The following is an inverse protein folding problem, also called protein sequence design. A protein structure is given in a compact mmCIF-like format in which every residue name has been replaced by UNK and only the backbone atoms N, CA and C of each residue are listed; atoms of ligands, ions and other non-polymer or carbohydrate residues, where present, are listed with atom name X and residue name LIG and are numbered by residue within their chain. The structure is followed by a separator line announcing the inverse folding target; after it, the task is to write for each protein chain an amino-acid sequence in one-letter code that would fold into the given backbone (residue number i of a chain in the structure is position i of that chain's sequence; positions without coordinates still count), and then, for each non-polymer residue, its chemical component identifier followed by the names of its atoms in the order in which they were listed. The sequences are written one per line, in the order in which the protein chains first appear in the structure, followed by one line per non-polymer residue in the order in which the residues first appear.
data_IF_706844830141
#
_entry.id   IF_706844830141
#
_cell.length_a   1.000
_cell.length_b   1.000
_cell.length_c   1.000
_cell.angle_alpha   90.00
_cell.angle_beta   90.00
_cell.angle_gamma   90.00
#
_symmetry.space_group_name_H-M   'P 1'
#
loop_
_entity.id
_entity.type
_entity.pdbx_description
1 polymer ?
#
# COMPACT_ATOMS: atom_id res chain seq x y z
N UNK A 1 4.25 -71.87 -3.46
CA UNK A 1 3.79 -70.53 -3.49
C UNK A 1 3.68 -69.48 -5.17
N UNK A 2 2.35 -69.54 -4.93
CA UNK A 2 2.24 -68.45 -6.46
C UNK A 2 3.08 -66.88 -6.69
N UNK A 3 3.85 -67.52 -7.84
CA UNK A 3 4.32 -66.04 -8.04
C UNK A 3 3.63 -64.71 -8.93
N UNK A 4 3.31 -64.09 -8.63
CA UNK A 4 2.34 -63.22 -8.98
C UNK A 4 3.39 -62.81 -10.51
N UNK A 5 2.25 -62.32 -11.61
CA UNK A 5 3.19 -62.33 -12.66
C UNK A 5 3.41 -60.72 -12.58
N UNK A 6 4.96 -60.27 -12.80
CA UNK A 6 4.97 -58.80 -13.26
C UNK A 6 4.82 -58.09 -14.32
N UNK A 7 3.31 -57.15 -14.11
CA UNK A 7 2.48 -56.82 -14.61
C UNK A 7 2.90 -55.18 -15.39
N UNK A 8 4.04 -55.61 -16.55
CA UNK A 8 4.38 -54.10 -17.67
C UNK A 8 2.96 -53.67 -17.58
N UNK A 9 2.65 -52.66 -17.13
CA UNK A 9 1.53 -52.03 -17.63
C UNK A 9 1.98 -50.41 -18.49
N UNK A 10 2.64 -50.83 -19.29
CA UNK A 10 3.39 -49.10 -19.45
C UNK A 10 4.17 -49.27 -21.23
N UNK A 11 3.24 -50.02 -21.97
CA UNK A 11 3.12 -49.85 -23.43
C UNK A 11 3.12 -48.79 -24.44
N UNK A 12 4.40 -48.11 -24.12
CA UNK A 12 4.00 -47.08 -24.78
C UNK A 12 4.46 -47.35 -26.71
N UNK A 13 3.66 -47.02 -27.82
CA UNK A 13 4.29 -47.23 -28.84
C UNK A 13 4.73 -46.21 -29.22
N UNK A 14 5.77 -46.17 -30.44
CA UNK A 14 7.01 -45.55 -30.79
C UNK A 14 6.48 -43.84 -30.93
N UNK A 15 5.23 -43.61 -31.56
CA UNK A 15 4.89 -42.51 -31.55
C UNK A 15 4.39 -41.39 -30.48
N UNK A 16 3.88 -42.38 -29.70
CA UNK A 16 3.25 -41.69 -28.26
C UNK A 16 4.50 -41.41 -27.12
N UNK A 17 5.68 -42.34 -27.20
CA UNK A 17 7.09 -41.80 -26.40
C UNK A 17 7.60 -40.26 -26.70
N UNK A 18 7.68 -40.05 -28.13
CA UNK A 18 7.77 -38.79 -28.55
C UNK A 18 7.11 -37.67 -28.17
N UNK A 19 5.88 -37.77 -28.11
CA UNK A 19 4.38 -37.15 -27.52
C UNK A 19 4.57 -36.89 -26.05
N UNK A 20 4.73 -38.29 -25.21
CA UNK A 20 4.81 -38.01 -23.54
C UNK A 20 6.45 -37.15 -23.35
N UNK A 21 7.32 -37.32 -24.30
CA UNK A 21 8.54 -36.49 -24.07
C UNK A 21 8.59 -35.09 -23.69
N UNK A 22 7.80 -35.03 -25.10
CA UNK A 22 7.53 -33.36 -25.45
C UNK A 22 6.79 -32.48 -24.24
N UNK A 23 5.70 -33.61 -23.75
CA UNK A 23 4.65 -33.30 -23.00
C UNK A 23 5.73 -32.68 -21.28
N UNK A 24 6.29 -34.07 -20.97
CA UNK A 24 7.11 -33.75 -19.48
C UNK A 24 7.72 -32.90 -19.40
N UNK A 25 8.91 -32.37 -20.83
CA UNK A 25 9.54 -31.15 -21.10
C UNK A 25 8.76 -30.16 -20.76
N UNK A 26 7.90 -29.68 -21.28
CA UNK A 26 7.10 -28.31 -21.28
C UNK A 26 6.65 -28.20 -19.57
N UNK A 27 5.83 -29.58 -19.38
CA UNK A 27 5.46 -29.64 -18.06
C UNK A 27 7.01 -29.27 -16.24
N UNK A 28 8.34 -29.56 -17.15
CA UNK A 28 9.15 -29.69 -16.58
C UNK A 28 9.48 -28.05 -16.46
N UNK A 29 9.47 -27.30 -17.92
CA UNK A 29 9.70 -26.04 -17.96
C UNK A 29 8.79 -25.00 -17.41
N UNK A 30 7.48 -25.34 -16.95
CA UNK A 30 6.18 -24.71 -16.32
C UNK A 30 6.99 -24.76 -14.73
N UNK A 31 6.89 -26.00 -14.56
CA UNK A 31 7.74 -25.80 -12.83
C UNK A 31 8.75 -25.51 -12.59
N UNK A 32 9.81 -25.29 -13.68
CA UNK A 32 10.83 -24.83 -13.56
C UNK A 32 10.99 -23.02 -13.22
N UNK A 33 10.14 -22.65 -13.72
CA UNK A 33 9.65 -21.09 -13.87
C UNK A 33 9.93 -20.19 -12.73
N UNK A 34 8.74 -20.59 -11.44
CA UNK A 34 8.75 -20.19 -10.17
C UNK A 34 10.44 -20.04 -9.92
N UNK A 35 11.20 -21.01 -9.85
CA UNK A 35 12.28 -21.50 -9.57
C UNK A 35 13.51 -20.53 -10.25
N UNK A 36 13.44 -19.79 -11.05
CA UNK A 36 14.32 -19.09 -11.72
C UNK A 36 13.85 -17.35 -11.67
N UNK A 37 12.67 -17.58 -10.92
CA UNK A 37 11.91 -16.12 -10.99
C UNK A 37 12.71 -15.07 -10.03
N UNK A 38 13.74 -15.74 -9.18
CA UNK A 38 14.44 -15.17 -7.72
C UNK A 38 15.98 -14.48 -8.51
N UNK A 39 16.18 -15.14 -9.76
CA UNK A 39 17.12 -14.70 -10.42
C UNK A 39 16.67 -13.12 -11.43
N UNK A 40 15.75 -12.84 -11.37
CA UNK A 40 15.18 -11.72 -12.45
C UNK A 40 15.11 -10.49 -11.38
N UNK A 41 15.44 -10.13 -10.01
CA UNK A 41 15.93 -9.23 -9.30
C UNK A 41 14.82 -9.37 -8.18
N UNK A 42 15.34 -9.70 -7.32
CA UNK A 42 14.99 -9.49 -5.66
C UNK A 42 15.08 -8.03 -5.83
N UNK A 43 13.80 -7.07 -5.89
CA UNK A 43 13.62 -5.92 -5.39
C UNK A 43 14.43 -5.59 -3.62
N UNK A 44 15.48 -5.22 -3.42
CA UNK A 44 15.71 -4.85 -1.60
C UNK A 44 14.36 -4.99 -1.21
N UNK A 45 13.65 -5.92 -0.18
CA UNK A 45 12.79 -5.61 0.47
C UNK A 45 13.55 -4.53 1.59
N UNK A 46 12.77 -3.50 1.49
CA UNK A 46 13.65 -2.01 2.05
C UNK A 46 12.68 -2.67 3.56
N UNK A 47 14.01 -3.51 4.30
CA UNK A 47 13.40 -3.31 5.92
C UNK A 47 13.03 -2.31 6.40
N UNK A 48 12.28 -1.59 6.34
CA UNK A 48 12.05 0.02 7.03
C UNK A 48 12.03 0.02 8.42
N UNK A 49 13.40 -0.22 8.83
CA UNK A 49 13.61 0.16 9.91
C UNK A 49 13.94 1.85 10.34
N UNK A 50 13.76 2.63 8.95
CA UNK A 50 12.80 4.15 8.93
C UNK A 50 11.76 4.34 9.93
N UNK A 51 11.07 3.57 10.53
CA UNK A 51 10.18 3.67 11.14
C UNK A 51 10.21 4.10 12.92
N UNK A 52 11.47 3.18 13.18
CA UNK A 52 11.91 3.39 14.53
C UNK A 52 12.81 4.78 14.31
N UNK A 53 13.73 4.98 13.82
CA UNK A 53 14.65 6.56 13.66
C UNK A 53 13.29 7.23 13.67
N UNK A 54 12.11 7.22 13.21
CA UNK A 54 11.06 8.33 12.94
C UNK A 54 10.26 8.84 14.22
N UNK A 55 10.10 7.66 14.79
CA UNK A 55 9.20 7.41 15.63
C UNK A 55 10.42 7.73 17.14
N UNK A 56 11.59 7.85 17.52
CA UNK A 56 12.54 8.65 18.18
C UNK A 56 12.90 9.72 18.34
N UNK A 57 12.68 10.37 17.01
CA UNK A 57 12.75 11.88 16.92
C UNK A 57 11.17 12.60 17.10
N UNK A 58 10.00 11.71 17.07
CA UNK A 58 8.91 12.59 17.38
C UNK A 58 8.93 12.32 19.09
N UNK A 59 9.31 11.25 19.45
CA UNK A 59 8.82 11.07 20.72
C UNK A 59 9.91 12.26 21.89
N UNK A 60 11.67 12.70 21.20
CA UNK A 60 11.93 13.43 21.49
C UNK A 60 11.45 14.74 21.40
N UNK A 61 10.73 15.01 20.53
CA UNK A 61 10.01 16.64 20.24
C UNK A 61 8.70 16.73 20.92
N UNK A 62 8.61 15.36 21.32
CA UNK A 62 6.86 15.43 22.56
C UNK A 62 7.47 15.46 24.03
N UNK A 63 8.28 14.97 24.24
CA UNK A 63 9.14 16.00 25.62
C UNK A 63 9.44 17.22 25.80
N UNK A 64 10.57 17.50 24.38
CA UNK A 64 10.20 18.81 24.67
C UNK A 64 9.32 19.48 24.38
N UNK A 65 8.21 19.47 23.96
CA UNK A 65 6.65 20.22 23.75
C UNK A 65 6.29 19.56 24.99
N UNK A 66 6.44 19.72 26.22
CA UNK A 66 5.06 19.60 27.50
C UNK A 66 5.15 21.18 28.37
N UNK A 67 4.76 21.69 27.22
CA UNK A 67 3.73 22.76 27.81
C UNK A 67 3.19 24.12 26.68
N UNK A 68 2.08 24.54 27.43
CA UNK A 68 1.89 25.49 26.18
C UNK A 68 2.16 26.90 26.89
N UNK A 69 3.13 27.78 26.68
CA UNK A 69 3.43 28.96 26.81
C UNK A 69 3.34 30.15 25.44
N UNK A 70 2.28 30.25 25.25
CA UNK A 70 2.46 31.85 24.77
C UNK A 70 3.55 32.96 25.53
N UNK A 71 3.77 33.86 25.09
CA UNK A 71 5.62 34.01 25.29
C UNK A 71 5.84 34.37 26.06
N UNK A 72 7.40 33.65 26.22
CA UNK A 72 8.33 33.94 27.20
C UNK A 72 9.65 33.97 26.51
N UNK A 73 10.14 34.62 26.76
CA UNK A 73 11.83 34.84 26.29
C UNK A 73 12.80 34.08 26.88
N UNK A 74 13.07 33.02 25.52
CA UNK A 74 13.99 32.29 25.65
C UNK A 74 15.19 32.32 24.12
N UNK A 75 16.58 33.06 24.38
CA UNK A 75 17.75 33.18 23.68
C UNK A 75 18.05 32.16 22.42
N UNK A 76 18.09 32.51 21.57
CA UNK A 76 19.19 32.54 20.27
C UNK A 76 18.64 31.10 19.56
N UNK A 77 18.15 30.72 18.72
CA UNK A 77 18.93 30.25 17.23
C UNK A 77 17.88 30.24 16.02
N UNK A 78 18.45 30.93 15.71
CA UNK A 78 17.73 31.70 14.12
C UNK A 78 17.91 30.45 12.88
N UNK A 79 17.14 29.54 13.24
CA UNK A 79 16.63 28.69 11.93
C UNK A 79 15.94 29.64 10.94
N UNK A 80 16.67 30.10 9.71
CA UNK A 80 16.51 30.27 8.33
C UNK A 80 15.63 29.05 7.56
N UNK A 81 14.68 28.49 8.10
CA UNK A 81 13.95 28.32 7.01
C UNK A 81 13.64 29.30 5.86
N UNK A 82 13.91 28.57 4.72
CA UNK A 82 13.61 29.54 3.39
C UNK A 82 11.95 28.90 3.24
N UNK A 83 11.31 29.37 3.50
CA UNK A 83 9.86 29.37 3.62
C UNK A 83 9.98 29.61 1.88
N UNK A 84 9.55 29.47 0.82
CA UNK A 84 9.44 29.60 -0.64
C UNK A 84 8.23 30.92 -0.34
N UNK A 85 9.13 31.93 -0.56
CA UNK A 85 8.23 33.16 -0.63
C UNK A 85 6.80 32.86 -1.47
N UNK A 86 5.52 32.83 -1.28
CA UNK A 86 4.58 32.46 -1.99
C UNK A 86 3.82 33.57 -2.76
N UNK A 87 4.45 32.80 -4.06
CA UNK A 87 4.40 33.66 -4.73
C UNK A 87 3.04 32.90 -5.77
N UNK A 88 2.21 32.33 -4.96
CA UNK A 88 0.62 32.35 -5.24
C UNK A 88 -0.11 33.43 -5.23
N UNK A 89 0.33 34.60 -5.92
CA UNK A 89 -0.50 35.61 -6.06
C UNK A 89 -1.33 35.51 -7.17
N UNK A 90 -2.08 34.24 -7.07
CA UNK A 90 -3.06 34.32 -7.61
C UNK A 90 -4.62 34.42 -6.46
N UNK A 91 -5.44 35.43 -7.03
CA UNK A 91 -6.52 35.95 -6.57
C UNK A 91 -7.84 34.99 -5.96
N UNK A 92 -7.31 33.60 -5.67
CA UNK A 92 -8.30 32.62 -5.23
C UNK A 92 -8.91 33.10 -3.96
N UNK A 93 -9.66 33.84 -4.22
CA UNK A 93 -11.08 34.41 -3.24
C UNK A 93 -11.16 33.06 -2.28
N UNK A 94 -10.34 32.81 -0.84
CA UNK A 94 -10.64 31.52 -0.17
C UNK A 94 -12.52 31.67 0.06
N UNK A 95 -12.91 30.51 -0.21
CA UNK A 95 -14.38 30.04 -0.13
C UNK A 95 -13.96 29.93 1.15
N UNK A 96 -15.12 31.07 1.48
CA UNK A 96 -15.20 30.75 2.97
C UNK A 96 -15.86 29.41 3.28
N UNK A 97 -15.31 27.83 3.64
CA UNK A 97 -15.93 26.81 4.46
C UNK A 97 -16.73 27.41 5.19
N UNK A 98 -18.19 27.18 5.32
CA UNK A 98 -18.67 27.05 6.33
C UNK A 98 -18.56 25.56 7.19
N UNK A 99 -17.72 26.09 8.74
CA UNK A 99 -18.14 24.85 9.54
C UNK A 99 -19.55 24.85 9.67
N UNK A 100 -19.83 22.79 9.87
CA UNK A 100 -21.00 22.53 10.37
C UNK A 100 -20.04 20.75 10.84
N UNK A 101 -21.46 20.32 12.09
CA UNK A 101 -20.88 19.25 12.86
C UNK A 101 -20.76 18.14 11.73
N UNK A 102 -20.16 17.38 11.74
CA UNK A 102 -19.80 15.98 10.88
C UNK A 102 -19.87 14.79 11.56
N UNK A 103 -20.65 13.84 11.99
CA UNK A 103 -20.37 12.50 12.20
C UNK A 103 -20.78 11.70 11.04
N UNK A 104 -19.83 10.29 10.68
CA UNK A 104 -20.09 10.02 9.27
C UNK A 104 -21.27 9.21 9.73
N UNK A 105 -22.10 8.75 10.79
CA UNK A 105 -22.55 7.49 11.30
C UNK A 105 -24.03 8.52 11.16
N UNK A 106 -24.52 9.33 11.06
CA UNK A 106 -25.99 10.09 11.15
C UNK A 106 -26.09 11.46 10.50
N UNK A 107 -25.17 11.36 9.57
CA UNK A 107 -24.99 12.65 8.86
C UNK A 107 -25.65 12.81 7.33
N UNK A 108 -26.65 13.26 6.70
CA UNK A 108 -27.14 13.25 5.57
C UNK A 108 -26.78 13.03 4.36
N UNK A 109 -27.09 12.96 3.38
CA UNK A 109 -26.60 12.60 1.93
C UNK A 109 -26.23 14.64 1.50
N UNK A 110 -26.70 15.20 1.90
CA UNK A 110 -26.85 16.83 1.82
C UNK A 110 -25.52 17.12 2.28
N UNK A 111 -25.66 16.86 3.45
CA UNK A 111 -23.85 16.80 4.93
C UNK A 111 -22.97 16.16 3.73
N UNK A 112 -22.62 15.09 3.16
CA UNK A 112 -21.92 14.38 2.16
C UNK A 112 -21.37 15.31 1.04
N UNK A 113 -22.46 15.61 0.53
CA UNK A 113 -22.54 16.50 -0.19
C UNK A 113 -21.32 18.24 0.06
N UNK A 114 -22.06 18.62 1.20
CA UNK A 114 -21.36 19.72 1.57
C UNK A 114 -19.73 19.41 1.89
N UNK A 115 -19.20 18.43 1.76
CA UNK A 115 -17.94 17.87 2.11
C UNK A 115 -17.12 17.42 0.81
N UNK A 116 -18.14 17.99 -0.69
CA UNK A 116 -17.53 17.65 -1.41
C UNK A 116 -17.59 16.33 -2.70
N UNK A 117 -18.30 15.24 -1.97
CA UNK A 117 -18.49 13.95 -2.16
C UNK A 117 -19.15 13.89 -2.91
N UNK A 118 -18.91 12.66 -4.50
CA UNK A 118 -19.63 12.80 -6.06
C UNK A 118 -20.77 11.83 -5.48
N UNK A 119 -21.93 12.47 -5.98
CA UNK A 119 -23.83 11.82 -5.46
C UNK A 119 -23.46 10.15 -5.97
N UNK A 120 -22.70 9.54 -6.42
CA UNK A 120 -22.29 7.84 -6.64
C UNK A 120 -21.91 7.21 -5.49
N UNK A 121 -20.73 8.48 -4.68
CA UNK A 121 -20.27 7.89 -3.46
C UNK A 121 -21.20 8.04 -2.47
N UNK A 122 -21.63 9.22 -2.28
CA UNK A 122 -22.61 9.25 -1.49
C UNK A 122 -23.83 8.28 -1.66
N UNK A 123 -23.73 7.83 -2.75
CA UNK A 123 -25.02 6.76 -2.74
C UNK A 123 -25.07 5.28 -1.93
N UNK A 124 -23.58 4.96 -2.76
CA UNK A 124 -22.95 4.11 -1.66
C UNK A 124 -23.15 4.27 0.03
N UNK A 125 -22.25 5.29 0.46
CA UNK A 125 -22.41 5.83 1.92
C UNK A 125 -23.53 5.59 2.40
N UNK A 126 -24.77 5.91 1.34
CA UNK A 126 -25.84 5.76 2.41
C UNK A 126 -26.66 4.57 2.04
N UNK A 127 -25.98 3.65 1.50
CA UNK A 127 -26.61 2.11 1.39
C UNK A 127 -26.14 1.35 2.35
N UNK A 128 -24.72 1.61 3.09
CA UNK A 128 -24.09 0.67 4.02
C UNK A 128 -23.85 0.96 5.04
N UNK A 129 -24.34 2.21 5.42
CA UNK A 129 -23.98 2.65 6.98
C UNK A 129 -25.18 2.07 7.81
#
# INVERSE_FOLDING_TARGET
MAVLPNQHYLHLTRKDRRGTLVLLTLIAMICAVPFFYPLMGNSPVSNSNTFDSTLGKLQMKKSAMTAPTFPGSYGGESHKYKRPADSYSGSNSRSKGELFSFDPNTISAEGWKKLGLRDKTIATIMNYR
#
